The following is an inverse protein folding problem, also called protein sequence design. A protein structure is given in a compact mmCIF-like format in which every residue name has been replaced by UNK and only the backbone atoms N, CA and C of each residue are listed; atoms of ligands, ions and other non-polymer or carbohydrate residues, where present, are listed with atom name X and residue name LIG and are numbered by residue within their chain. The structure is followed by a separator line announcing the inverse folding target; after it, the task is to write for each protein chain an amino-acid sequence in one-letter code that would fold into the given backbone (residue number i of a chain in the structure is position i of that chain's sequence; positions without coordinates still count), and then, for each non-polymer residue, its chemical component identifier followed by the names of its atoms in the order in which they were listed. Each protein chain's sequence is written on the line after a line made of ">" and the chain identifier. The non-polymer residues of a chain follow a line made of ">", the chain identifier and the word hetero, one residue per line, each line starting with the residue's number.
data_IF_535555674810
#
_entry.id   IF_535555674810
#
_cell.length_a   1.000
_cell.length_b   1.000
_cell.length_c   1.000
_cell.angle_alpha   90.00
_cell.angle_beta   90.00
_cell.angle_gamma   90.00
#
_symmetry.space_group_name_H-M   'P 1'
#
loop_
_entity.id
_entity.type
_entity.pdbx_description
1 polymer ?
#
# COMPACT_ATOMS: atom_id res chain seq x y z
N UNK A 1 3.07 13.24 -24.40
CA UNK A 1 4.55 13.52 -24.02
C UNK A 1 4.75 14.43 -22.75
N UNK A 2 4.94 13.47 -21.65
CA UNK A 2 5.16 14.79 -20.41
C UNK A 2 6.92 15.04 -20.09
N UNK A 3 7.00 16.06 -19.95
CA UNK A 3 8.16 16.76 -20.15
C UNK A 3 9.09 16.98 -18.80
N UNK A 4 9.79 16.36 -18.18
CA UNK A 4 10.06 16.23 -17.43
C UNK A 4 10.52 18.14 -16.73
N UNK A 5 10.28 17.94 -15.67
CA UNK A 5 10.29 19.61 -14.59
C UNK A 5 11.18 19.20 -13.75
N UNK A 6 12.41 19.80 -13.91
CA UNK A 6 13.25 19.50 -12.70
C UNK A 6 12.88 20.27 -11.72
N UNK A 7 12.83 20.03 -10.82
CA UNK A 7 12.59 20.83 -9.48
C UNK A 7 13.59 20.87 -8.04
N UNK A 8 14.48 21.82 -8.26
CA UNK A 8 15.06 21.49 -7.59
C UNK A 8 14.55 22.50 -6.15
N UNK A 9 14.32 21.60 -5.24
CA UNK A 9 13.63 21.64 -3.83
C UNK A 9 14.30 21.20 -2.74
N UNK A 10 15.46 22.41 -1.81
CA UNK A 10 16.18 22.45 -1.14
C UNK A 10 15.30 21.66 0.08
N UNK A 11 15.44 20.37 0.71
CA UNK A 11 15.60 20.14 2.02
C UNK A 11 16.10 20.50 2.97
N UNK A 12 14.90 20.49 4.20
CA UNK A 12 16.06 21.49 5.27
C UNK A 12 17.05 20.62 5.95
N UNK A 13 18.05 21.07 5.64
CA UNK A 13 19.72 20.90 6.03
C UNK A 13 19.58 20.38 7.71
N UNK A 14 19.56 18.50 7.61
CA UNK A 14 20.50 17.95 8.45
C UNK A 14 20.80 16.76 8.63
N UNK A 15 19.97 15.85 7.20
CA UNK A 15 20.48 14.81 7.06
C UNK A 15 20.65 14.36 5.71
N UNK A 16 22.12 14.25 5.26
CA UNK A 16 22.46 14.00 3.49
C UNK A 16 22.23 12.19 3.71
N UNK A 17 21.04 11.73 3.35
CA UNK A 17 21.43 10.53 3.52
C UNK A 17 20.16 10.73 1.53
N UNK A 18 21.21 9.99 0.77
CA UNK A 18 20.82 9.44 -0.40
C UNK A 18 19.92 8.71 -0.21
N UNK A 19 18.79 8.76 -1.24
CA UNK A 19 17.90 7.71 -1.18
C UNK A 19 17.61 7.05 -2.68
N UNK A 20 17.62 5.45 -2.84
CA UNK A 20 17.37 4.83 -4.02
C UNK A 20 15.46 4.55 -4.13
N UNK A 21 15.26 4.52 -5.15
CA UNK A 21 13.84 4.01 -5.84
C UNK A 21 14.21 2.75 -5.56
N UNK A 22 13.09 2.01 -4.48
CA UNK A 22 13.21 0.65 -4.26
C UNK A 22 12.32 -0.54 -5.60
N UNK A 23 13.11 -0.76 -6.98
CA UNK A 23 12.65 -1.54 -7.85
C UNK A 23 12.33 -0.34 -8.81
N UNK A 24 13.19 -0.61 -9.60
CA UNK A 24 13.32 -0.12 -11.04
C UNK A 24 12.75 -0.79 -11.83
N UNK A 25 11.75 -1.54 -11.48
CA UNK A 25 10.74 -2.40 -13.28
C UNK A 25 9.40 -2.15 -12.42
N UNK A 26 8.46 -2.01 -13.53
CA UNK A 26 7.42 -2.07 -13.33
C UNK A 26 6.68 -2.59 -12.38
N UNK A 27 5.64 -2.02 -11.55
CA UNK A 27 5.05 -2.93 -10.66
C UNK A 27 3.65 -3.77 -11.87
N UNK A 28 3.06 -4.83 -10.56
CA UNK A 28 2.27 -5.52 -11.35
C UNK A 28 1.18 -4.76 -11.98
N UNK A 29 0.67 -3.89 -11.25
CA UNK A 29 -0.54 -3.03 -11.44
C UNK A 29 0.04 -2.27 -12.59
N UNK A 30 1.25 -1.61 -12.48
CA UNK A 30 1.56 -0.65 -13.87
C UNK A 30 1.50 -1.69 -15.15
N UNK A 31 2.41 -3.14 -14.93
CA UNK A 31 2.06 -3.77 -15.98
C UNK A 31 0.74 -3.98 -16.77
N UNK A 32 -0.06 -4.47 -15.91
CA UNK A 32 -1.11 -4.88 -16.10
C UNK A 32 -2.22 -3.45 -16.78
N UNK A 33 -2.06 -2.01 -16.56
CA UNK A 33 -2.45 -1.06 -17.00
C UNK A 33 -1.86 -0.81 -18.32
N UNK A 34 -0.55 -1.18 -18.46
CA UNK A 34 0.00 -1.39 -19.79
C UNK A 34 -0.58 -2.77 -21.34
N UNK A 35 -0.37 -3.93 -20.50
CA UNK A 35 -1.56 -5.09 -21.18
C UNK A 35 -2.59 -4.51 -21.45
N UNK A 36 -3.80 -4.20 -20.66
CA UNK A 36 -5.01 -3.75 -21.18
C UNK A 36 -4.71 -2.48 -22.22
N UNK A 37 -3.77 -1.73 -21.65
CA UNK A 37 -4.09 -0.68 -23.19
C UNK A 37 -3.62 -1.34 -24.70
N UNK A 38 -2.34 -1.92 -24.53
CA UNK A 38 -2.40 -3.14 -25.75
C UNK A 38 -3.66 -4.40 -26.25
N UNK A 39 -4.41 -4.79 -25.36
CA UNK A 39 -5.14 -5.32 -26.42
C UNK A 39 -6.84 -4.47 -26.05
N UNK A 40 -7.01 -3.86 -27.14
CA UNK A 40 -8.32 -3.15 -27.07
C UNK A 40 -8.73 -3.60 -28.44
N UNK A 41 -10.30 -4.21 -28.93
CA UNK A 41 -11.67 -3.83 -28.85
C UNK A 41 -12.62 -5.22 -28.88
N UNK A 42 -11.91 -6.93 -28.66
CA UNK A 42 -13.52 -7.94 -28.57
C UNK A 42 -12.82 -8.32 -27.39
N UNK A 43 -12.32 -8.45 -26.63
CA UNK A 43 -12.08 -9.29 -25.39
C UNK A 43 -12.78 -8.77 -24.16
N UNK A 44 -12.53 -7.19 -24.40
CA UNK A 44 -13.34 -6.13 -23.10
C UNK A 44 -14.83 -6.69 -23.06
N UNK A 45 -15.31 -6.45 -24.38
CA UNK A 45 -16.39 -7.19 -24.51
C UNK A 45 -17.36 -8.37 -23.68
N UNK A 46 -16.23 -9.12 -24.37
CA UNK A 46 -16.71 -10.81 -24.07
C UNK A 46 -16.34 -10.92 -22.68
N UNK A 47 -15.71 -9.99 -21.90
CA UNK A 47 -15.10 -10.21 -20.56
C UNK A 47 -16.16 -9.65 -19.80
N UNK A 48 -17.20 -8.62 -20.11
CA UNK A 48 -17.65 -7.56 -19.91
C UNK A 48 -19.19 -8.28 -19.25
N UNK A 49 -19.70 -9.44 -19.90
CA UNK A 49 -20.93 -10.36 -19.37
C UNK A 49 -20.49 -11.80 -19.09
N UNK A 50 -19.34 -11.71 -18.94
CA UNK A 50 -19.06 -13.12 -18.00
C UNK A 50 -19.03 -13.01 -16.20
N UNK A 51 -20.10 -13.42 -15.82
CA UNK A 51 -20.46 -13.71 -14.56
C UNK A 51 -19.38 -14.93 -13.69
N UNK A 52 -18.88 -14.94 -13.05
CA UNK A 52 -17.99 -15.94 -12.09
C UNK A 52 -18.36 -16.32 -10.95
N UNK A 53 -18.60 -17.71 -10.45
CA UNK A 53 -19.35 -18.24 -9.15
C UNK A 53 -18.03 -18.18 -8.27
N UNK A 54 -18.13 -17.49 -7.19
CA UNK A 54 -16.76 -17.29 -6.52
C UNK A 54 -17.46 -17.81 -4.71
N UNK A 55 -16.90 -18.03 -4.21
CA UNK A 55 -16.58 -18.63 -2.78
C UNK A 55 -16.02 -17.97 -1.89
N UNK A 56 -17.05 -17.54 -0.74
CA UNK A 56 -16.82 -16.45 0.23
C UNK A 56 -16.48 -16.91 1.50
N UNK A 57 -15.50 -17.36 1.98
CA UNK A 57 -15.16 -18.65 3.26
C UNK A 57 -15.75 -17.82 4.40
N UNK A 58 -15.84 -17.98 5.61
CA UNK A 58 -16.40 -17.52 6.62
C UNK A 58 -14.84 -18.30 7.72
N UNK A 59 -14.77 -17.73 8.89
CA UNK A 59 -13.35 -18.47 10.34
C UNK A 59 -13.68 -19.90 10.36
N UNK A 60 -15.33 -20.20 10.62
CA UNK A 60 -15.04 -22.03 10.61
C UNK A 60 -15.36 -22.29 9.42
N UNK A 61 -14.40 -22.71 8.38
CA UNK A 61 -14.51 -22.87 7.10
C UNK A 61 -15.50 -22.90 6.16
N UNK A 62 -16.73 -22.81 6.53
CA UNK A 62 -18.20 -22.89 5.96
C UNK A 62 -17.60 -21.54 5.17
N UNK A 63 -18.32 -21.63 3.75
CA UNK A 63 -18.48 -20.75 2.38
C UNK A 63 -20.18 -20.15 2.00
N UNK A 64 -20.00 -19.32 1.68
CA UNK A 64 -21.00 -18.73 0.96
C UNK A 64 -20.99 -18.63 -0.83
N UNK A 65 -21.18 -19.28 -1.42
CA UNK A 65 -20.90 -19.32 -2.79
C UNK A 65 -22.34 -18.06 -3.48
N UNK A 66 -21.47 -17.25 -4.15
CA UNK A 66 -22.25 -15.70 -4.57
C UNK A 66 -21.46 -15.44 -6.36
N UNK A 67 -22.84 -15.56 -7.16
CA UNK A 67 -22.24 -15.27 -8.80
C UNK A 67 -21.85 -13.82 -8.49
N UNK A 68 -20.59 -13.56 -8.90
CA UNK A 68 -19.95 -11.91 -8.59
C UNK A 68 -19.89 -11.67 -10.38
N UNK A 69 -20.59 -10.59 -10.53
CA UNK A 69 -20.64 -9.82 -11.81
C UNK A 69 -19.68 -8.60 -11.92
N UNK A 70 -19.79 -8.23 -12.82
CA UNK A 70 -18.53 -6.73 -13.31
C UNK A 70 -19.36 -5.43 -12.34
N UNK A 71 -18.74 -4.52 -11.88
CA UNK A 71 -18.98 -3.78 -10.78
C UNK A 71 -19.32 -3.75 -9.81
N UNK A 72 -19.30 -5.17 -8.87
CA UNK A 72 -20.02 -5.61 -8.02
C UNK A 72 -18.72 -5.32 -7.00
N UNK A 73 -18.42 -3.90 -6.03
CA UNK A 73 -18.01 -3.48 -5.05
C UNK A 73 -17.77 -4.43 -3.82
N UNK A 74 -16.58 -4.31 -3.82
CA UNK A 74 -16.15 -4.75 -2.14
C UNK A 74 -17.11 -4.54 -1.01
N UNK A 75 -17.71 -3.47 -0.95
CA UNK A 75 -18.39 -2.82 0.03
C UNK A 75 -19.96 -3.48 -0.30
N UNK A 76 -20.67 -3.55 -1.69
CA UNK A 76 -22.15 -4.21 -1.51
C UNK A 76 -22.13 -5.47 -1.56
N UNK A 77 -21.00 -6.02 -2.26
CA UNK A 77 -20.61 -7.76 -1.29
C UNK A 77 -20.85 -7.64 0.20
N UNK A 78 -19.93 -6.74 0.91
CA UNK A 78 -19.98 -6.73 2.41
C UNK A 78 -21.81 -6.84 2.94
N UNK A 79 -22.34 -5.76 2.28
CA UNK A 79 -23.69 -5.33 2.59
C UNK A 79 -24.28 -6.76 2.42
N UNK A 80 -24.25 -7.57 0.60
CA UNK A 80 -25.18 -8.79 0.46
C UNK A 80 -24.89 -10.05 1.46
N UNK A 81 -23.29 -10.41 1.67
CA UNK A 81 -23.10 -10.97 2.76
C UNK A 81 -23.61 -11.47 3.96
N UNK A 82 -23.70 -9.65 4.69
CA UNK A 82 -24.22 -9.66 6.01
C UNK A 82 -25.54 -10.03 6.50
N UNK A 83 -26.08 -9.94 4.86
CA UNK A 83 -28.29 -10.36 5.30
C UNK A 83 -27.93 -11.37 5.24
N UNK A 84 -27.00 -11.79 4.60
CA UNK A 84 -26.80 -13.63 4.43
C UNK A 84 -26.68 -14.34 5.36
N UNK A 85 -26.08 -14.13 6.43
CA UNK A 85 -25.07 -15.01 7.30
C UNK A 85 -26.08 -14.12 8.42
N UNK A 86 -27.07 -13.04 8.59
CA UNK A 86 -27.70 -12.28 9.56
C UNK A 86 -26.59 -12.01 10.49
N UNK A 87 -25.86 -10.83 9.86
CA UNK A 87 -24.79 -10.36 10.89
C UNK A 87 -24.29 -8.73 10.91
N UNK A 88 -24.36 -8.13 11.82
CA UNK A 88 -24.49 -6.97 11.77
C UNK A 88 -23.13 -6.21 12.31
N UNK A 89 -22.89 -5.05 11.90
CA UNK A 89 -21.50 -4.18 12.49
C UNK A 89 -21.27 -3.62 10.61
N UNK A 90 -19.88 -2.69 11.38
CA UNK A 90 -19.16 -1.88 10.28
C UNK A 90 -17.74 -2.55 9.81
N UNK A 91 -17.35 -3.65 10.70
CA UNK A 91 -15.78 -4.14 10.68
C UNK A 91 -16.02 -5.17 9.64
N UNK A 92 -17.04 -5.38 8.81
CA UNK A 92 -16.58 -6.93 7.77
C UNK A 92 -16.50 -6.40 6.57
N UNK A 93 -15.29 -7.27 6.26
CA UNK A 93 -14.45 -7.04 4.71
C UNK A 93 -14.49 -8.56 4.14
N UNK A 94 -14.00 -8.40 2.80
CA UNK A 94 -13.39 -9.32 2.51
C UNK A 94 -11.80 -9.51 2.63
N UNK A 95 -11.35 -10.32 2.91
CA UNK A 95 -9.71 -10.78 2.95
C UNK A 95 -9.39 -11.56 2.02
N UNK A 96 -8.52 -11.00 1.04
CA UNK A 96 -7.95 -12.06 0.20
C UNK A 96 -6.81 -12.49 0.41
N UNK A 97 -6.72 -13.97 0.71
CA UNK A 97 -5.05 -14.72 1.45
C UNK A 97 -4.78 -15.83 0.48
N UNK A 98 -3.39 -16.22 0.57
CA UNK A 98 -2.90 -16.59 -0.72
C UNK A 98 -1.87 -17.86 0.28
N UNK A 99 -2.76 -18.98 0.62
CA UNK A 99 -2.50 -19.59 1.80
C UNK A 99 -0.75 -20.26 1.60
N UNK A 100 -0.39 -20.67 0.52
CA UNK A 100 0.92 -21.19 0.17
C UNK A 100 2.12 -20.11 0.09
N UNK A 101 2.09 -18.92 0.45
CA UNK A 101 2.57 -17.54 0.31
C UNK A 101 2.55 -17.22 1.62
N UNK A 102 1.84 -17.40 3.10
CA UNK A 102 1.58 -16.89 4.14
C UNK A 102 1.19 -15.83 4.11
N UNK A 103 0.53 -15.08 3.37
CA UNK A 103 -0.01 -13.57 3.15
C UNK A 103 -1.36 -13.92 3.03
N UNK A 104 -1.83 -12.17 2.97
CA UNK A 104 -2.94 -11.53 2.76
C UNK A 104 -3.62 -10.26 3.08
N UNK A 105 -4.67 -9.57 2.61
CA UNK A 105 -4.75 -8.19 2.01
C UNK A 105 -6.35 -8.07 2.63
N UNK A 106 -6.62 -7.13 3.27
CA UNK A 106 -8.49 -6.46 2.85
C UNK A 106 -8.72 -5.58 1.72
N UNK A 107 -9.50 -6.51 1.17
CA UNK A 107 -9.88 -5.06 0.13
C UNK A 107 -10.44 -3.92 0.81
N UNK A 108 -10.25 -2.83 -0.26
CA UNK A 108 -10.87 -2.08 0.03
C UNK A 108 -12.15 -1.69 -0.50
N UNK A 109 -13.47 -0.88 0.08
CA UNK A 109 -14.66 -0.88 -0.48
C UNK A 109 -14.90 -0.70 -1.76
N UNK A 110 -14.08 0.40 -2.81
CA UNK A 110 -13.96 0.53 -4.07
C UNK A 110 -13.71 -0.34 -4.80
N UNK A 111 -13.06 -1.49 -4.52
CA UNK A 111 -12.40 -2.73 -5.51
C UNK A 111 -13.81 -3.50 -6.14
N UNK A 112 -13.33 -3.70 -7.09
CA UNK A 112 -14.34 -4.53 -7.49
C UNK A 112 -13.66 -5.86 -7.81
N UNK A 113 -14.66 -7.14 -7.31
CA UNK A 113 -14.14 -8.25 -6.65
C UNK A 113 -13.75 -8.97 -7.84
N UNK A 114 -14.39 -8.87 -9.45
CA UNK A 114 -14.64 -9.82 -10.17
C UNK A 114 -12.87 -9.75 -10.84
N UNK A 115 -12.68 -7.99 -11.10
CA UNK A 115 -11.44 -7.54 -11.84
C UNK A 115 -10.07 -7.83 -10.46
N UNK A 116 -10.30 -7.66 -9.33
CA UNK A 116 -9.43 -7.96 -8.45
C UNK A 116 -9.41 -9.79 -8.47
N UNK A 117 -10.63 -10.53 -8.98
CA UNK A 117 -9.99 -12.23 -9.28
C UNK A 117 -9.30 -11.99 -10.49
N UNK A 118 -10.04 -11.71 -11.48
CA UNK A 118 -9.20 -11.83 -12.60
C UNK A 118 -7.42 -11.17 -12.84
N UNK A 119 -7.68 -9.65 -12.14
CA UNK A 119 -6.02 -9.70 -12.28
C UNK A 119 -5.11 -10.40 -12.05
N UNK A 120 -5.08 -11.09 -10.74
CA UNK A 120 -3.77 -11.47 -10.35
C UNK A 120 -3.96 -13.25 -10.68
N UNK A 121 -5.04 -13.57 -11.54
CA UNK A 121 -4.96 -15.27 -12.17
C UNK A 121 -3.86 -15.06 -12.90
N UNK A 122 -3.73 -13.43 -13.60
CA UNK A 122 -2.98 -13.49 -15.22
C UNK A 122 -1.56 -13.80 -14.59
N UNK A 123 -0.90 -13.79 -13.04
CA UNK A 123 0.27 -13.87 -12.56
C UNK A 123 0.64 -14.89 -12.32
N UNK A 124 -0.43 -15.11 -11.33
CA UNK A 124 -0.13 -15.86 -9.71
C UNK A 124 -1.26 -16.93 -10.40
N UNK A 125 -1.58 -17.78 -11.21
CA UNK A 125 -2.87 -18.94 -11.54
C UNK A 125 -2.04 -19.70 -10.86
N UNK A 126 -0.69 -20.23 -10.52
CA UNK A 126 0.20 -21.34 -10.00
C UNK A 126 -0.37 -21.72 -8.03
N UNK A 127 -0.75 -20.50 -7.64
CA UNK A 127 -1.37 -20.06 -6.21
C UNK A 127 -2.53 -20.54 -5.82
N UNK A 128 -3.18 -21.45 -4.55
CA UNK A 128 -3.93 -21.26 -4.43
C UNK A 128 -4.49 -20.19 -4.01
N UNK A 129 -5.45 -19.45 -3.88
CA UNK A 129 -6.06 -18.09 -3.42
C UNK A 129 -7.71 -18.15 -3.05
N UNK A 130 -7.94 -17.64 -1.39
CA UNK A 130 -9.08 -17.40 -1.36
C UNK A 130 -9.70 -16.42 -0.64
N UNK A 131 -11.36 -15.90 -0.48
CA UNK A 131 -11.59 -14.66 0.17
C UNK A 131 -12.41 -15.10 1.22
N UNK A 132 -12.05 -14.16 2.47
CA UNK A 132 -12.84 -14.88 3.29
C UNK A 132 -13.66 -13.60 3.76
N UNK A 133 -14.89 -13.91 4.01
CA UNK A 133 -15.66 -12.56 5.08
C UNK A 133 -15.57 -12.80 6.20
N UNK A 134 -14.24 -11.82 6.83
CA UNK A 134 -14.35 -11.41 8.28
C UNK A 134 -14.79 -10.39 8.75
N UNK A 135 -14.73 -9.94 9.96
CA UNK A 135 -14.14 -8.62 10.76
C UNK A 135 -12.75 -7.87 10.83
N UNK A 136 -12.67 -7.01 10.32
CA UNK A 136 -11.27 -6.53 10.33
C UNK A 136 -11.74 -4.96 10.99
N UNK A 137 -11.26 -4.69 12.20
CA UNK A 137 -11.51 -4.10 13.42
C UNK A 137 -10.18 -2.71 12.57
N UNK A 138 -9.14 -2.95 11.93
CA UNK A 138 -7.98 -2.37 11.19
C UNK A 138 -8.26 -1.20 10.67
N UNK A 139 -9.09 -2.10 9.60
CA UNK A 139 -9.30 -1.37 8.12
C UNK A 139 -9.60 0.16 7.98
N UNK A 140 -10.25 0.90 9.41
CA UNK A 140 -10.82 2.10 9.34
C UNK A 140 -9.98 3.16 10.33
N UNK A 141 -8.91 1.98 11.21
CA UNK A 141 -8.49 2.38 12.54
C UNK A 141 -7.71 3.54 12.09
N UNK A 142 -6.91 3.68 11.15
CA UNK A 142 -6.29 4.90 10.35
C UNK A 142 -7.03 6.52 10.49
N UNK A 143 -8.15 6.40 10.00
CA UNK A 143 -9.20 7.17 9.96
C UNK A 143 -9.65 7.99 11.73
N UNK A 144 -9.79 6.59 12.63
CA UNK A 144 -9.68 7.26 13.45
C UNK A 144 -9.25 7.79 14.91
N UNK A 145 -7.99 6.99 14.49
CA UNK A 145 -6.93 7.95 16.03
C UNK A 145 -5.34 6.82 14.87
N UNK A 146 -4.93 7.64 13.81
CA UNK A 146 -4.30 8.24 13.15
C UNK A 146 -2.79 8.15 14.03
N UNK A 147 -2.84 8.69 14.33
CA UNK A 147 -1.62 8.55 15.60
C UNK A 147 -0.63 7.75 16.26
N UNK A 148 -1.78 6.64 16.25
CA UNK A 148 -1.28 5.02 16.29
C UNK A 148 -0.79 4.19 15.19
N UNK A 149 -0.95 5.05 14.15
CA UNK A 149 -0.18 4.20 12.83
C UNK A 149 1.43 5.53 12.75
N UNK A 150 0.84 6.00 12.78
CA UNK A 150 1.92 7.54 12.29
C UNK A 150 2.05 8.79 13.64
N UNK A 151 3.38 7.52 14.01
CA UNK A 151 3.79 8.66 14.93
C UNK A 151 4.56 9.74 14.52
N UNK A 152 4.83 10.96 15.47
CA UNK A 152 4.90 12.26 14.95
C UNK A 152 6.22 12.59 14.30
N UNK A 153 7.87 11.61 14.27
CA UNK A 153 8.66 11.52 13.67
C UNK A 153 8.58 10.54 12.74
N UNK A 154 7.31 10.05 12.48
CA UNK A 154 7.57 8.88 11.08
C UNK A 154 6.77 9.84 10.15
N UNK A 155 6.34 11.01 10.47
CA UNK A 155 5.60 11.37 9.04
C UNK A 155 5.89 12.79 8.77
N UNK A 156 6.03 13.69 7.64
CA UNK A 156 6.14 14.68 7.30
C UNK A 156 5.05 15.25 6.26
N UNK A 157 4.40 16.51 6.41
CA UNK A 157 3.45 17.32 5.39
C UNK A 157 4.68 17.65 4.41
N UNK A 158 3.90 17.58 3.12
CA UNK A 158 4.57 18.05 1.74
C UNK A 158 4.71 20.00 2.34
N UNK A 159 3.46 20.42 2.60
CA UNK A 159 3.59 21.94 3.41
C UNK A 159 3.69 22.41 4.23
N UNK A 160 4.65 21.77 4.83
CA UNK A 160 5.61 22.52 6.03
C UNK A 160 4.85 22.75 7.13
N UNK A 161 3.08 22.05 7.85
CA UNK A 161 2.65 22.86 8.31
C UNK A 161 3.40 22.30 9.73
N UNK A 162 3.75 23.16 10.81
CA UNK A 162 4.44 23.29 12.20
C UNK A 162 3.24 22.06 12.85
N UNK A 163 3.75 21.49 13.08
CA UNK A 163 2.84 20.46 14.11
C UNK A 163 2.87 21.27 15.77
N UNK A 164 2.00 21.20 16.23
CA UNK A 164 1.60 21.90 17.23
C UNK A 164 1.71 20.78 18.12
N UNK A 165 1.07 20.92 19.48
CA UNK A 165 1.17 19.83 20.76
C UNK A 165 -0.03 18.39 20.17
N UNK A 166 0.43 17.76 20.64
CA UNK A 166 0.30 16.27 20.23
C UNK A 166 -1.78 16.04 20.20
N UNK A 167 -2.41 17.12 20.53
CA UNK A 167 -3.67 16.72 20.25
C UNK A 167 -4.18 17.71 19.21
N UNK A 168 -3.46 18.66 18.59
CA UNK A 168 -2.88 19.36 17.59
C UNK A 168 -2.72 18.45 16.31
N UNK A 169 -1.41 17.56 16.48
CA UNK A 169 -1.26 17.10 15.80
C UNK A 169 -1.99 15.54 14.84
N UNK A 170 -2.78 15.03 15.98
CA UNK A 170 -3.49 14.52 15.77
C UNK A 170 -4.51 15.08 14.81
N UNK A 171 -5.48 15.80 15.30
CA UNK A 171 -6.54 16.53 14.87
C UNK A 171 -5.98 16.95 13.11
N UNK A 172 -4.44 17.65 12.95
CA UNK A 172 -4.23 17.63 11.72
C UNK A 172 -4.24 16.67 10.86
N UNK A 173 -3.49 15.52 11.38
CA UNK A 173 -3.12 14.36 10.67
C UNK A 173 -4.78 13.48 10.16
N UNK A 174 -5.51 13.65 11.09
CA UNK A 174 -7.12 13.44 10.84
C UNK A 174 -7.39 13.76 9.44
N UNK A 175 -7.52 15.39 9.63
CA UNK A 175 -7.98 16.54 8.59
C UNK A 175 -7.10 16.55 7.66
N UNK A 176 -6.01 15.76 7.64
CA UNK A 176 -5.17 16.11 6.26
C UNK A 176 -5.42 14.67 4.84
N UNK A 177 -6.19 13.47 6.06
CA UNK A 177 -6.06 12.06 5.68
C UNK A 177 -7.53 12.01 4.96
N UNK A 178 -8.55 13.18 5.67
CA UNK A 178 -9.58 13.08 4.90
C UNK A 178 -9.87 14.25 3.48
N UNK A 179 -8.46 14.90 3.06
CA UNK A 179 -8.70 16.26 2.29
C UNK A 179 -8.32 14.62 0.61
N UNK A 180 -9.04 14.77 -0.21
CA UNK A 180 -9.34 14.38 -1.57
C UNK A 180 -8.13 14.99 -2.39
N UNK A 181 -7.93 16.22 -2.18
CA UNK A 181 -7.17 16.96 -2.76
C UNK A 181 -5.85 17.20 -2.54
N UNK A 182 -5.14 16.44 -1.75
CA UNK A 182 -4.08 16.37 -0.71
C UNK A 182 -2.87 16.05 -1.31
N UNK A 183 -1.61 16.69 -1.40
CA UNK A 183 -0.71 15.10 -1.57
C UNK A 183 -0.54 14.48 -0.97
N UNK A 184 0.09 13.07 -0.94
CA UNK A 184 0.56 12.06 0.29
C UNK A 184 1.47 12.42 1.30
N UNK A 185 1.11 12.53 2.06
CA UNK A 185 2.44 13.10 3.61
C UNK A 185 3.85 12.09 3.28
N UNK A 186 5.06 12.32 3.73
CA UNK A 186 5.91 11.91 3.68
C UNK A 186 5.82 10.81 4.82
N UNK A 187 5.95 9.22 4.30
CA UNK A 187 6.50 8.46 5.98
C UNK A 187 7.46 8.02 5.78
N UNK A 188 8.56 7.99 6.67
CA UNK A 188 10.18 7.97 6.97
C UNK A 188 9.80 7.19 8.19
N UNK A 189 10.47 5.70 8.09
CA UNK A 189 10.64 4.80 8.96
C UNK A 189 11.82 4.07 8.55
N UNK A 190 12.01 3.33 9.93
CA UNK A 190 13.14 2.05 9.83
C UNK A 190 12.31 0.73 9.95
N UNK A 191 12.43 -0.23 8.64
CA UNK A 191 11.83 -1.27 8.64
C UNK A 191 13.15 -2.54 8.06
N UNK A 192 12.72 -4.34 8.68
CA UNK A 192 13.48 -4.85 8.59
C UNK A 192 12.91 -5.66 6.91
N UNK A 193 13.92 -5.62 6.25
CA UNK A 193 14.03 -6.01 4.70
C UNK A 193 14.78 -7.57 4.48
N UNK A 194 14.18 -8.36 4.57
CA UNK A 194 14.44 -9.33 3.90
C UNK A 194 15.41 -9.69 2.28
N UNK A 195 16.80 -9.90 2.90
CA UNK A 195 17.57 -10.24 1.39
C UNK A 195 17.13 -11.75 0.58
N UNK A 196 16.38 -11.24 -0.95
CA UNK A 196 16.25 -12.49 -1.58
C UNK A 196 17.21 -13.29 -1.96
N UNK A 197 18.42 -13.23 -1.75
CA UNK A 197 19.37 -13.72 -1.94
C UNK A 197 20.43 -15.00 -0.83
N UNK A 198 19.95 -14.15 0.14
CA UNK A 198 21.14 -14.52 1.53
C UNK A 198 19.76 -14.70 2.52
N UNK A 199 18.78 -14.90 2.25
CA UNK A 199 17.53 -14.97 3.54
C UNK A 199 17.99 -14.21 4.70
N UNK A 200 18.97 -13.35 5.09
CA UNK A 200 19.30 -12.49 6.04
C UNK A 200 18.44 -11.41 6.17
N UNK A 201 18.13 -10.92 6.84
CA UNK A 201 17.29 -9.78 7.82
C UNK A 201 18.23 -8.84 7.39
N UNK A 202 17.63 -7.45 7.40
CA UNK A 202 19.04 -5.89 7.55
C UNK A 202 18.32 -4.99 7.74
N UNK A 203 18.12 -4.00 8.98
CA UNK A 203 17.80 -2.75 8.75
C UNK A 203 18.07 -1.98 8.18
N UNK A 204 17.04 -1.08 7.35
CA UNK A 204 17.62 -0.03 6.67
C UNK A 204 16.17 1.30 6.79
N UNK A 205 16.29 2.34 6.41
CA UNK A 205 15.47 3.80 6.50
C UNK A 205 14.56 3.73 4.99
N UNK A 206 13.69 3.26 5.36
CA UNK A 206 12.90 3.59 4.28
C UNK A 206 12.14 4.90 4.00
N UNK A 207 11.48 5.23 3.08
CA UNK A 207 10.58 6.61 2.69
C UNK A 207 9.59 6.09 1.87
N UNK A 208 8.35 6.36 2.06
CA UNK A 208 7.58 6.18 1.04
C UNK A 208 7.12 8.08 0.87
N UNK A 209 6.98 8.73 -0.52
CA UNK A 209 6.72 9.62 -1.08
C UNK A 209 5.86 9.51 -1.92
N UNK A 210 4.56 10.22 -2.32
CA UNK A 210 3.36 10.00 -3.51
C UNK A 210 3.26 8.34 -3.90
N UNK A 211 3.82 7.54 -4.65
CA UNK A 211 3.72 5.89 -5.14
C UNK A 211 4.91 5.56 -5.06
N UNK A 212 6.33 6.22 -4.35
CA UNK A 212 7.09 5.94 -4.46
C UNK A 212 7.88 5.32 -3.32
N UNK A 213 8.32 3.88 -2.94
CA UNK A 213 9.33 3.71 -1.68
C UNK A 213 10.38 3.99 -2.60
N UNK A 214 11.40 5.02 -1.50
CA UNK A 214 12.93 4.82 -1.65
C UNK A 214 13.64 4.41 0.07
N UNK A 215 14.91 3.85 -0.80
CA UNK A 215 15.81 3.09 0.71
C UNK A 215 16.70 3.93 0.57
N UNK A 216 17.14 3.70 2.17
CA UNK A 216 18.68 4.85 2.01
C UNK A 216 19.71 3.63 1.76
N UNK A 217 21.10 4.49 1.27
CA UNK A 217 22.22 3.65 0.80
C UNK A 217 22.67 3.27 1.95
N UNK A 218 23.71 2.32 1.68
CA UNK A 218 24.43 2.24 2.67
C UNK A 218 25.45 3.45 2.76
N UNK A 219 25.36 4.52 3.92
CA UNK A 219 26.78 5.07 4.18
C UNK A 219 27.90 4.51 4.12
N UNK A 220 28.94 4.52 2.90
CA UNK A 220 30.28 4.15 3.61
C UNK A 220 30.71 5.18 4.66
N UNK A 221 31.71 4.31 5.38
CA UNK A 221 31.95 5.39 6.63
C UNK A 221 33.11 6.27 5.61
N UNK A 222 33.10 7.67 6.03
CA UNK A 222 33.12 8.34 5.85
C UNK A 222 34.55 8.12 6.54
N UNK A 223 35.70 8.28 5.61
CA UNK A 223 36.98 8.13 6.54
C UNK A 223 37.58 9.56 6.59
N UNK A 224 37.66 9.65 7.69
CA UNK A 224 37.88 11.09 8.48
C UNK A 224 39.05 10.70 8.73
N UNK A 225 39.59 11.87 6.65
CA UNK A 225 41.06 12.57 6.79
C UNK A 225 41.09 13.75 8.23
N UNK A 226 41.43 13.27 9.34
CA UNK A 226 42.17 13.83 10.17
C UNK A 226 43.51 14.58 10.12
N UNK A 227 43.48 16.08 9.22
CA UNK A 227 44.72 16.26 8.79
C UNK A 227 45.48 16.74 9.71
N UNK A 228 46.24 16.06 10.42
CA UNK A 228 47.46 16.48 11.10
C UNK A 228 47.86 17.97 10.44
N UNK A 229 47.59 19.04 11.77
CA UNK A 229 48.24 19.85 11.64
C UNK A 229 49.57 20.12 12.73
N UNK A 230 50.75 19.36 12.46
CA UNK A 230 51.90 19.50 13.48
C UNK A 230 52.65 20.82 13.34
N UNK A 231 52.45 21.39 14.10
CA UNK A 231 53.95 22.68 14.95
C UNK A 231 54.80 22.70 13.92
N UNK A 232 55.30 24.27 13.73
CA UNK A 232 56.76 24.94 13.93
C UNK A 232 56.41 26.12 13.42
N UNK A 233 56.78 26.86 14.65
CA UNK A 233 57.71 28.06 14.99
C UNK A 233 56.96 29.22 13.63
#
# INVERSE_FOLDING_TARGET
>A
MCSCIDGSSTLPSNRAASYERLGSNLTIFELNSTMRRSRRSDQDLIDSERQEELRFYNNDHSFTTVVVEKNLRTIDLCELLKVKRNTIGAAWSIIETWPKLGIERTLEDHEDILAVHRELEMFASQYERRFYFSQDFLKYEVFIKPVQFFPPDMITFPSGEERGTFTEAESALRNYLLREDSECPYVFSMVWMRNASSNNWKKMYMLLQGRKLYTTKKVSPFVSQASNMNHKL
#
